data_IF_399081675483
#
_entry.id   IF_399081675483
#
_cell.length_a   1.000
_cell.length_b   1.000
_cell.length_c   1.000
_cell.angle_alpha   90.00
_cell.angle_beta   90.00
_cell.angle_gamma   90.00
#
_symmetry.space_group_name_H-M   'P 1'
#
loop_
_entity.id
_entity.type
_entity.pdbx_description
1 polymer ?
#
# COMPACT_ATOMS: atom_id res chain seq x y z
N UNK A 1 3.54 24.23 10.93
CA UNK A 1 3.17 24.78 9.62
C UNK A 1 3.54 23.70 8.59
N UNK A 2 4.54 23.48 8.15
CA UNK A 2 5.41 22.55 6.98
C UNK A 2 4.74 21.12 6.76
N UNK A 3 4.67 20.56 8.12
CA UNK A 3 3.36 19.24 7.92
C UNK A 3 2.66 19.76 7.91
N UNK A 4 1.56 20.30 8.00
CA UNK A 4 0.18 21.08 7.72
C UNK A 4 0.41 21.38 6.27
N UNK A 5 0.97 21.70 5.67
CA UNK A 5 1.81 22.66 4.59
C UNK A 5 1.47 20.96 3.44
N UNK A 6 2.11 20.37 4.09
CA UNK A 6 2.35 18.91 2.76
C UNK A 6 1.23 18.31 3.26
N UNK A 7 0.57 18.27 3.87
CA UNK A 7 -1.03 17.03 4.57
C UNK A 7 -1.94 18.09 3.70
N UNK A 8 -1.56 19.14 3.48
CA UNK A 8 -2.71 19.91 2.58
C UNK A 8 -2.61 20.12 1.13
N UNK A 9 -1.34 19.47 0.75
CA UNK A 9 -0.75 19.56 -0.77
C UNK A 9 -1.08 18.41 -1.45
N UNK A 10 -1.27 17.26 0.04
CA UNK A 10 -1.30 15.67 -1.11
C UNK A 10 -2.76 15.59 -0.60
N UNK A 11 -3.69 16.14 0.10
CA UNK A 11 -5.03 16.05 -0.23
C UNK A 11 -5.12 14.43 0.68
N UNK A 12 -4.36 13.90 1.53
CA UNK A 12 -4.55 12.75 2.43
C UNK A 12 -5.28 13.65 3.03
N UNK A 13 -7.15 13.10 3.06
CA UNK A 13 -7.61 13.38 4.00
C UNK A 13 -7.70 11.95 4.79
N UNK A 14 -7.66 11.91 5.69
CA UNK A 14 -8.15 10.78 7.16
C UNK A 14 -9.62 10.81 6.89
N UNK A 15 -9.71 9.57 5.83
CA UNK A 15 -10.75 9.39 5.67
C UNK A 15 -11.07 8.06 6.39
N UNK A 16 -12.03 8.74 8.10
CA UNK A 16 -12.75 7.89 9.20
C UNK A 16 -13.93 7.55 8.39
N UNK A 17 -14.06 6.70 7.98
CA UNK A 17 -15.18 5.57 7.67
C UNK A 17 -16.06 5.47 9.11
N UNK A 18 -17.12 6.30 9.22
CA UNK A 18 -17.77 5.90 9.90
C UNK A 18 -18.60 4.55 10.33
N UNK A 19 -18.38 4.06 10.82
CA UNK A 19 -19.28 2.25 11.33
C UNK A 19 -20.39 3.26 11.99
N UNK A 20 -21.93 2.33 11.95
CA UNK A 20 -22.57 2.68 12.53
C UNK A 20 -22.94 2.21 13.84
N UNK A 21 -23.39 3.44 14.92
CA UNK A 21 -23.41 2.96 16.06
C UNK A 21 -23.70 1.72 16.90
N UNK A 22 -23.77 0.66 16.61
CA UNK A 22 -23.77 -0.79 17.54
C UNK A 22 -22.85 -0.99 18.40
N UNK A 23 -22.64 -0.52 19.63
CA UNK A 23 -21.80 -1.26 20.72
C UNK A 23 -20.31 -2.22 20.80
N UNK A 24 -19.37 -2.10 19.43
CA UNK A 24 -18.24 -2.45 19.74
C UNK A 24 -16.95 -1.72 19.37
N UNK A 25 -15.87 -2.19 19.71
CA UNK A 25 -14.76 -1.30 20.18
C UNK A 25 -14.37 -0.72 18.52
N UNK A 26 -14.19 0.65 18.49
CA UNK A 26 -14.03 1.40 17.22
C UNK A 26 -12.32 0.92 17.31
N UNK A 27 -12.22 -0.01 16.04
CA UNK A 27 -10.86 0.29 15.19
C UNK A 27 -10.12 1.21 14.64
N UNK A 28 -9.04 1.64 14.90
CA UNK A 28 -8.49 2.86 14.61
C UNK A 28 -7.74 2.35 12.91
N UNK A 29 -8.21 2.63 11.87
CA UNK A 29 -7.59 2.14 10.96
C UNK A 29 -6.15 3.31 10.45
N UNK A 30 -5.60 2.52 10.05
CA UNK A 30 -4.16 3.27 9.23
C UNK A 30 -4.32 2.52 7.72
N UNK A 31 -4.45 3.60 6.90
CA UNK A 31 -4.33 3.82 5.41
C UNK A 31 -3.56 4.61 4.76
N UNK A 32 -2.97 4.47 3.77
CA UNK A 32 -2.42 5.32 2.67
C UNK A 32 -3.18 5.55 1.39
N UNK A 33 -3.49 6.80 0.90
CA UNK A 33 -4.11 6.71 -0.30
C UNK A 33 -3.60 7.58 -1.25
N UNK A 34 -3.85 7.79 -2.44
CA UNK A 34 -3.12 9.02 -3.54
C UNK A 34 -3.88 9.47 -4.26
N UNK A 35 -3.84 10.86 -4.31
CA UNK A 35 -4.49 11.76 -5.40
C UNK A 35 -3.86 11.75 -6.25
N UNK A 36 -4.46 11.82 -7.48
CA UNK A 36 -3.65 12.19 -9.01
C UNK A 36 -4.87 13.30 -9.66
N UNK A 37 -4.23 14.30 -10.34
CA UNK A 37 -5.07 15.27 -10.95
C UNK A 37 -4.39 15.41 -12.31
N UNK A 38 -3.97 14.64 -12.70
CA UNK A 38 -3.84 14.94 -14.40
C UNK A 38 -4.08 13.69 -14.93
N UNK A 39 -3.18 13.37 -16.21
CA UNK A 39 -3.58 12.32 -17.42
C UNK A 39 -3.64 10.80 -16.81
N UNK A 40 -3.21 10.67 -15.53
CA UNK A 40 -3.00 9.34 -14.75
C UNK A 40 -5.22 9.00 -14.55
N UNK A 41 -5.40 10.15 -14.06
CA UNK A 41 -7.13 10.20 -13.94
C UNK A 41 -7.46 9.61 -14.95
N UNK A 42 -6.96 9.79 -16.22
CA UNK A 42 -7.91 9.66 -17.31
C UNK A 42 -7.39 8.39 -17.50
N UNK A 43 -6.13 7.48 -17.69
CA UNK A 43 -5.98 6.21 -17.96
C UNK A 43 -6.74 5.39 -16.50
N UNK A 44 -6.52 6.06 -14.85
CA UNK A 44 -7.91 5.39 -14.13
C UNK A 44 -8.96 5.15 -14.42
N UNK A 45 -9.96 6.27 -15.20
CA UNK A 45 -10.81 5.92 -16.03
C UNK A 45 -11.21 5.33 -17.02
N UNK A 46 -10.11 5.38 -18.09
CA UNK A 46 -9.88 4.43 -18.51
C UNK A 46 -9.77 3.00 -18.66
N UNK A 47 -9.23 2.16 -17.29
CA UNK A 47 -9.27 1.28 -16.66
C UNK A 47 -10.69 0.79 -16.39
N UNK A 48 -11.21 2.14 -15.60
CA UNK A 48 -12.54 1.28 -15.27
C UNK A 48 -13.81 1.16 -16.20
N UNK A 49 -13.77 2.00 -17.43
CA UNK A 49 -14.23 2.25 -18.26
C UNK A 49 -14.40 1.34 -19.08
N UNK A 50 -12.90 0.07 -19.41
CA UNK A 50 -12.27 -0.94 -20.22
C UNK A 50 -13.29 -1.90 -19.55
N UNK A 51 -13.91 -1.77 -18.27
CA UNK A 51 -14.44 -2.85 -17.22
C UNK A 51 -16.08 -3.00 -17.50
N UNK A 52 -16.50 -1.45 -18.01
CA UNK A 52 -17.94 -2.05 -18.98
C UNK A 52 -18.17 -2.10 -20.39
N UNK A 53 -16.89 -2.41 -20.88
CA UNK A 53 -16.82 -2.51 -22.65
C UNK A 53 -18.54 -3.77 -22.92
N UNK A 54 -19.33 -3.81 -21.97
CA UNK A 54 -20.68 -4.51 -22.40
C UNK A 54 -21.83 -3.06 -22.39
N UNK A 55 -21.69 -2.59 -23.18
CA UNK A 55 -22.70 -1.30 -23.27
C UNK A 55 -24.08 -0.94 -22.55
N UNK A 56 -24.49 -2.48 -22.35
CA UNK A 56 -25.60 -2.19 -21.88
C UNK A 56 -25.31 -2.48 -19.87
N UNK A 57 -24.16 -2.45 -19.58
CA UNK A 57 -23.82 -2.14 -18.42
C UNK A 57 -23.71 -0.87 -18.04
N UNK A 58 -23.20 -0.19 -18.45
CA UNK A 58 -22.88 1.38 -18.66
C UNK A 58 -24.23 1.73 -17.86
N UNK A 59 -25.15 1.49 -18.88
CA UNK A 59 -26.53 1.93 -18.44
C UNK A 59 -27.30 1.43 -16.74
N UNK A 60 -26.89 0.12 -16.78
CA UNK A 60 -27.35 -0.48 -15.50
C UNK A 60 -26.52 0.65 -14.22
N UNK A 61 -25.36 0.98 -14.48
CA UNK A 61 -24.51 1.56 -13.48
C UNK A 61 -24.89 2.90 -13.54
N UNK A 62 -25.35 3.83 -14.63
CA UNK A 62 -26.23 5.02 -14.18
C UNK A 62 -27.48 5.05 -13.29
N UNK A 63 -28.48 3.99 -14.03
CA UNK A 63 -29.54 3.49 -13.13
C UNK A 63 -29.10 3.21 -11.72
N UNK A 64 -28.20 2.32 -11.67
CA UNK A 64 -27.81 1.94 -10.05
C UNK A 64 -27.03 3.04 -8.86
N UNK A 65 -26.61 4.16 -9.92
CA UNK A 65 -25.90 5.40 -8.83
C UNK A 65 -26.78 6.66 -8.59
N UNK A 66 -27.78 6.36 -9.89
CA UNK A 66 -28.69 7.11 -9.81
C UNK A 66 -30.34 6.31 -9.52
N UNK A 67 -30.82 6.23 -8.35
CA UNK A 67 -31.85 5.05 -8.38
C UNK A 67 -33.11 5.80 -8.29
N UNK A 68 -33.70 6.13 -9.50
CA UNK A 68 -34.74 6.98 -10.41
C UNK A 68 -34.68 6.79 -11.50
N UNK A 69 -35.59 5.83 -12.14
CA UNK A 69 -35.98 5.59 -13.67
C UNK A 69 -35.86 7.06 -14.74
N UNK A 70 -34.74 6.45 -15.37
CA UNK A 70 -34.41 7.75 -16.54
C UNK A 70 -34.94 8.53 -17.17
N UNK A 71 -36.49 8.02 -17.35
CA UNK A 71 -37.52 8.70 -17.40
C UNK A 71 -37.81 10.02 -17.01
N UNK A 72 -37.58 10.38 -15.75
CA UNK A 72 -38.21 11.70 -15.29
C UNK A 72 -37.01 12.49 -15.64
N UNK A 73 -37.70 13.68 -16.29
CA UNK A 73 -37.62 15.31 -16.48
C UNK A 73 -35.96 15.87 -15.91
N UNK A 74 -36.38 15.62 -14.56
CA UNK A 74 -35.93 15.87 -13.61
C UNK A 74 -34.45 15.32 -13.23
N UNK A 75 -34.60 14.21 -13.36
CA UNK A 75 -33.47 13.16 -13.61
C UNK A 75 -32.54 13.36 -14.90
N UNK A 76 -32.81 13.45 -15.55
CA UNK A 76 -32.32 13.91 -17.30
C UNK A 76 -31.81 15.51 -17.23
N UNK A 77 -32.14 16.66 -16.38
CA UNK A 77 -31.54 17.90 -15.96
C UNK A 77 -30.80 17.63 -15.49
N UNK A 78 -30.67 16.88 -13.70
CA UNK A 78 -29.54 16.73 -13.09
C UNK A 78 -28.64 16.28 -13.52
N UNK A 79 -28.43 14.97 -14.61
CA UNK A 79 -27.69 14.32 -15.27
C UNK A 79 -26.46 15.28 -16.15
N UNK A 80 -27.69 16.25 -16.85
CA UNK A 80 -27.11 17.50 -17.78
C UNK A 80 -26.37 18.47 -16.45
N UNK A 81 -26.58 18.71 -15.96
CA UNK A 81 -25.95 19.52 -14.96
C UNK A 81 -24.73 19.00 -14.26
N UNK A 82 -24.81 17.56 -14.19
CA UNK A 82 -23.39 17.13 -13.86
C UNK A 82 -22.53 16.95 -14.69
N UNK A 83 -23.22 16.82 -15.88
CA UNK A 83 -22.01 16.62 -16.99
C UNK A 83 -21.89 18.04 -17.34
N UNK A 84 -22.31 19.43 -17.36
CA UNK A 84 -21.63 20.45 -17.69
C UNK A 84 -20.99 20.82 -16.18
N UNK A 85 -20.62 20.24 -15.18
CA UNK A 85 -20.39 20.26 -14.16
C UNK A 85 -18.86 19.50 -14.58
N UNK A 86 -18.97 18.59 -14.62
CA UNK A 86 -17.94 17.56 -15.34
C UNK A 86 -16.93 18.45 -16.40
N UNK A 87 -17.35 18.99 -17.20
CA UNK A 87 -16.93 19.63 -18.64
C UNK A 87 -16.64 21.34 -17.59
N UNK A 88 -17.27 21.86 -16.79
CA UNK A 88 -16.55 22.97 -15.76
C UNK A 88 -14.85 22.64 -15.41
N UNK A 89 -15.09 21.22 -14.74
CA UNK A 89 -13.88 20.66 -14.01
C UNK A 89 -12.76 20.41 -14.98
N UNK A 90 -13.12 19.44 -16.20
CA UNK A 90 -12.18 19.47 -17.29
C UNK A 90 -11.67 20.89 -17.59
N UNK A 91 -12.36 21.88 -17.83
CA UNK A 91 -11.65 23.15 -18.42
C UNK A 91 -10.58 23.38 -17.66
N UNK A 92 -11.11 23.75 -16.07
CA UNK A 92 -10.39 24.00 -14.99
C UNK A 92 -9.22 23.13 -14.88
N UNK A 93 -9.11 21.86 -15.27
CA UNK A 93 -7.62 20.91 -15.53
C UNK A 93 -7.20 21.06 -16.27
N UNK A 94 -7.55 21.20 -17.92
CA UNK A 94 -6.63 22.29 -18.77
C UNK A 94 -6.32 23.06 -18.77
N UNK A 95 -6.76 24.40 -17.49
CA UNK A 95 -6.32 25.39 -17.24
C UNK A 95 -4.87 25.11 -16.31
N UNK A 96 -5.22 24.16 -14.92
CA UNK A 96 -3.97 23.76 -14.27
C UNK A 96 -2.97 22.35 -14.38
N UNK A 97 -3.71 22.48 -15.47
CA UNK A 97 -2.27 21.32 -16.04
C UNK A 97 -1.24 22.10 -17.06
N UNK A 98 -1.90 23.70 -17.43
CA UNK A 98 -1.17 24.47 -18.49
C UNK A 98 -0.04 24.97 -17.58
N UNK A 99 -0.81 25.27 -16.35
CA UNK A 99 -0.42 26.20 -15.22
C UNK A 99 1.07 24.97 -14.50
N UNK A 100 0.59 23.89 -14.17
CA UNK A 100 2.07 22.74 -13.71
C UNK A 100 3.06 22.66 -15.03
N UNK A 101 2.54 22.58 -16.12
CA UNK A 101 3.39 22.11 -17.16
C UNK A 101 4.95 23.31 -17.40
N UNK A 102 4.51 24.14 -16.73
CA UNK A 102 5.45 25.51 -16.22
C UNK A 102 6.99 25.27 -15.11
N UNK A 103 7.45 23.71 -15.12
CA UNK A 103 8.76 23.38 -14.52
C UNK A 103 8.35 23.54 -13.29
N UNK A 104 7.69 23.21 -12.74
CA UNK A 104 7.60 23.33 -11.14
C UNK A 104 8.47 21.88 -10.12
N UNK A 105 9.30 21.92 -9.24
CA UNK A 105 10.20 20.84 -8.98
C UNK A 105 9.13 19.77 -7.85
N UNK A 106 7.67 20.25 -8.27
CA UNK A 106 6.57 19.71 -7.56
C UNK A 106 6.16 18.35 -8.29
N UNK A 107 6.30 18.06 -9.76
CA UNK A 107 5.78 16.87 -10.86
C UNK A 107 6.15 15.93 -10.39
N UNK A 108 5.36 15.12 -10.64
CA UNK A 108 5.81 13.85 -10.09
C UNK A 108 4.58 13.11 -11.66
N UNK A 109 5.67 12.17 -12.56
CA UNK A 109 5.43 11.15 -12.83
C UNK A 109 5.10 9.83 -12.82
N UNK A 110 3.69 9.46 -13.41
CA UNK A 110 3.61 7.79 -13.01
C UNK A 110 4.78 6.92 -14.05
N UNK A 111 5.03 5.91 -13.00
CA UNK A 111 6.12 5.14 -13.80
C UNK A 111 5.24 4.43 -15.02
N UNK A 112 4.86 4.56 -16.66
CA UNK A 112 3.99 4.52 -17.60
C UNK A 112 4.56 2.70 -17.36
N UNK A 113 4.23 1.64 -17.90
CA UNK A 113 4.47 0.61 -18.61
C UNK A 113 5.24 0.62 -20.03
N UNK A 114 4.93 1.55 -20.81
CA UNK A 114 5.73 2.01 -21.78
C UNK A 114 7.03 2.25 -21.52
N UNK A 115 7.71 2.79 -20.55
CA UNK A 115 8.77 3.30 -20.18
C UNK A 115 9.90 2.33 -19.28
N UNK A 116 8.79 1.27 -19.40
CA UNK A 116 9.11 -0.22 -18.93
C UNK A 116 9.42 -0.91 -20.62
N UNK A 117 10.55 -1.31 -20.87
CA UNK A 117 10.86 -2.05 -21.96
C UNK A 117 10.34 -3.44 -21.74
N UNK A 118 8.87 -4.03 -21.34
CA UNK A 118 8.78 -5.42 -21.42
C UNK A 118 7.83 -5.37 -22.69
N UNK A 119 8.43 -6.41 -23.49
CA UNK A 119 7.75 -6.78 -24.76
C UNK A 119 6.78 -8.19 -23.73
N UNK A 120 5.70 -7.57 -23.64
CA UNK A 120 4.90 -8.44 -23.16
C UNK A 120 3.54 -8.15 -23.43
N UNK A 121 2.86 -8.68 -24.47
CA UNK A 121 1.43 -9.06 -24.43
C UNK A 121 0.72 -10.09 -23.23
N UNK A 122 0.10 -9.41 -22.86
CA UNK A 122 -0.80 -10.20 -21.55
C UNK A 122 -1.09 -11.21 -21.60
N UNK A 123 -0.67 -11.54 -20.71
CA UNK A 123 -0.17 -13.16 -20.39
C UNK A 123 -1.56 -13.79 -20.85
N UNK A 124 -1.54 -14.89 -21.32
CA UNK A 124 -3.25 -15.61 -21.73
C UNK A 124 -3.19 -16.62 -20.62
N UNK A 125 -4.40 -16.88 -19.91
CA UNK A 125 -4.74 -18.03 -18.64
C UNK A 125 -6.42 -18.65 -19.31
N UNK A 126 -6.29 -19.56 -19.94
CA UNK A 126 -7.62 -20.70 -20.23
C UNK A 126 -8.10 -19.63 -20.81
N UNK A 127 -7.72 -18.98 -22.33
CA UNK A 127 -8.16 -17.92 -23.38
C UNK A 127 -8.64 -16.85 -22.87
N UNK A 128 -8.16 -16.19 -21.70
CA UNK A 128 -8.48 -14.63 -21.25
C UNK A 128 -7.36 -13.93 -20.45
N UNK A 129 -7.45 -12.74 -21.21
CA UNK A 129 -6.03 -11.49 -21.12
C UNK A 129 -6.12 -11.89 -18.89
N UNK A 130 -4.39 -11.95 -19.07
CA UNK A 130 -4.34 -11.96 -17.11
C UNK A 130 -3.60 -10.71 -17.33
N UNK A 131 -3.98 -9.75 -16.59
CA UNK A 131 -3.37 -8.35 -16.22
C UNK A 131 -2.56 -8.80 -14.93
N UNK A 132 -1.12 -9.21 -14.44
CA UNK A 132 -0.61 -9.45 -13.41
C UNK A 132 0.24 -8.09 -13.39
N UNK A 133 0.18 -6.67 -14.06
CA UNK A 133 1.30 -5.42 -14.00
C UNK A 133 1.34 -5.17 -12.68
N UNK A 134 0.78 -5.19 -11.77
CA UNK A 134 0.96 -5.42 -10.42
C UNK A 134 1.79 -5.80 -9.27
N UNK A 135 1.47 -7.13 -9.92
CA UNK A 135 2.56 -8.16 -9.30
C UNK A 135 4.27 -7.51 -10.15
N UNK A 136 4.35 -7.42 -11.47
CA UNK A 136 5.52 -7.31 -12.09
C UNK A 136 6.16 -6.03 -11.66
N UNK A 137 5.34 -5.06 -11.28
CA UNK A 137 5.74 -3.91 -10.90
C UNK A 137 6.52 -3.33 -9.58
N UNK A 138 5.89 -4.35 -8.70
CA UNK A 138 6.47 -4.78 -7.02
C UNK A 138 8.05 -4.98 -7.22
N UNK A 139 8.01 -6.07 -8.19
CA UNK A 139 9.01 -7.32 -8.70
C UNK A 139 10.30 -6.13 -9.14
N UNK A 140 9.81 -5.51 -10.02
CA UNK A 140 10.72 -4.27 -10.88
C UNK A 140 11.23 -3.34 -10.08
N UNK A 141 10.51 -2.90 -9.37
CA UNK A 141 11.22 -1.76 -7.97
C UNK A 141 11.80 -2.43 -6.74
N UNK A 142 11.68 -3.51 -6.45
CA UNK A 142 12.24 -4.51 -5.05
C UNK A 142 13.37 -4.82 -6.07
N UNK A 143 13.59 -5.11 -7.06
CA UNK A 143 15.08 -5.41 -7.73
C UNK A 143 15.69 -4.39 -7.96
N UNK A 144 15.72 -2.90 -8.37
CA UNK A 144 16.15 -1.81 -8.64
C UNK A 144 16.84 -0.88 -7.38
N UNK A 145 16.50 -1.42 -5.98
CA UNK A 145 16.48 -0.91 -5.08
C UNK A 145 17.77 -1.24 -4.73
N UNK A 146 18.53 0.28 -4.09
CA UNK A 146 19.90 0.22 -3.63
C UNK A 146 20.00 0.49 -2.41
N UNK A 147 19.14 0.88 -1.29
CA UNK A 147 19.16 1.87 -0.05
C UNK A 147 18.70 1.41 1.01
N UNK A 148 17.13 1.22 0.31
CA UNK A 148 16.39 0.65 0.99
C UNK A 148 15.11 0.17 0.55
N UNK A 149 13.66 -0.24 1.14
CA UNK A 149 12.23 -0.25 1.32
C UNK A 149 11.64 -0.58 2.04
N UNK A 150 10.19 0.33 2.20
CA UNK A 150 9.29 0.20 3.56
C UNK A 150 8.05 -0.22 2.45
N UNK A 151 7.26 -0.93 3.63
CA UNK A 151 6.48 -1.06 2.78
C UNK A 151 5.38 -0.76 4.35
N UNK A 152 4.05 -1.26 3.92
CA UNK A 152 2.91 -1.19 4.67
C UNK A 152 2.05 -2.36 4.17
N UNK A 153 1.78 -3.05 4.37
CA UNK A 153 0.61 -4.23 3.61
C UNK A 153 -0.58 -4.76 4.73
N UNK A 154 -1.60 -4.85 4.88
CA UNK A 154 -2.67 -5.56 5.13
C UNK A 154 -2.08 -7.03 4.91
N UNK A 155 -2.11 -7.75 4.45
CA UNK A 155 -1.71 -9.23 4.06
C UNK A 155 0.31 -9.10 3.94
N UNK A 156 0.90 -10.15 4.35
CA UNK A 156 2.16 -10.59 4.23
C UNK A 156 2.76 -12.07 3.56
N UNK A 157 2.11 -12.66 2.62
CA UNK A 157 2.36 -13.80 2.66
C UNK A 157 2.64 -14.38 1.15
N UNK A 158 3.85 -14.89 0.84
CA UNK A 158 4.26 -15.45 -0.61
C UNK A 158 5.17 -16.37 -0.85
N UNK A 159 5.88 -16.52 -2.02
CA UNK A 159 6.51 -17.50 -2.01
C UNK A 159 6.83 -18.69 -1.88
N UNK A 160 5.75 -19.38 -1.61
CA UNK A 160 5.63 -20.70 -0.71
C UNK A 160 6.81 -21.77 -1.21
N UNK A 161 6.99 -21.78 -2.16
CA UNK A 161 8.14 -22.40 -2.60
C UNK A 161 9.55 -22.39 -1.77
N UNK A 162 9.26 -21.71 -1.17
CA UNK A 162 10.48 -21.21 -0.27
C UNK A 162 10.28 -21.88 1.15
N UNK A 163 8.65 -22.27 1.93
CA UNK A 163 8.39 -22.22 2.94
C UNK A 163 9.03 -23.93 3.43
N UNK A 164 9.49 -23.96 4.48
CA UNK A 164 9.96 -25.44 4.98
C UNK A 164 8.68 -26.60 5.10
N UNK A 165 7.82 -25.95 5.39
CA UNK A 165 6.43 -26.61 5.21
C UNK A 165 5.65 -26.34 4.42
N UNK A 166 4.26 -27.20 3.83
CA UNK A 166 3.11 -26.42 3.34
C UNK A 166 3.56 -25.64 1.83
N UNK A 167 4.90 -26.12 1.19
CA UNK A 167 5.03 -25.34 0.11
C UNK A 167 4.34 -25.91 -1.03
N UNK A 168 3.48 -26.53 -1.04
CA UNK A 168 2.09 -26.84 -1.93
C UNK A 168 1.17 -26.01 -2.02
N UNK A 169 0.95 -25.60 -1.36
CA UNK A 169 0.63 -24.16 -0.99
C UNK A 169 0.11 -23.19 -2.83
N UNK A 170 -0.70 -23.01 -2.86
CA UNK A 170 -0.46 -22.59 -4.39
C UNK A 170 -0.35 -20.69 -3.99
N UNK A 171 0.70 -20.21 -3.62
CA UNK A 171 0.83 -18.86 -2.96
C UNK A 171 2.06 -18.60 -3.58
N UNK A 172 2.43 -18.49 -4.97
CA UNK A 172 3.32 -18.21 -5.60
C UNK A 172 3.61 -16.82 -5.74
N UNK A 173 2.98 -15.87 -5.74
CA UNK A 173 3.95 -14.68 -5.81
C UNK A 173 5.47 -14.39 -5.57
N UNK A 174 5.88 -13.37 -5.66
CA UNK A 174 7.28 -13.52 -5.71
C UNK A 174 8.28 -12.22 -4.98
N UNK A 175 6.68 -11.90 -4.09
CA UNK A 175 7.82 -10.26 -3.55
C UNK A 175 8.33 -10.95 -2.41
N UNK A 176 7.99 -11.71 -1.49
CA UNK A 176 9.18 -12.45 -0.67
C UNK A 176 10.44 -12.66 -1.14
N UNK A 177 10.71 -14.06 -1.99
CA UNK A 177 11.78 -13.86 -2.92
C UNK A 177 12.60 -13.37 -3.55
N UNK A 178 12.28 -11.84 -3.93
CA UNK A 178 12.62 -10.94 -4.48
C UNK A 178 13.41 -9.74 -3.63
N UNK A 179 12.76 -9.67 -2.42
CA UNK A 179 13.31 -9.55 -0.85
C UNK A 179 14.19 -10.21 -0.33
N UNK A 180 14.34 -11.42 -0.38
CA UNK A 180 14.86 -12.23 0.03
C UNK A 180 16.13 -12.03 -1.03
N UNK A 181 16.46 -12.18 -2.09
CA UNK A 181 17.20 -11.88 -3.16
C UNK A 181 18.33 -10.69 -3.34
N UNK A 182 17.36 -9.70 -3.01
CA UNK A 182 17.92 -8.58 -3.24
C UNK A 182 19.00 -8.20 -2.00
N UNK A 183 18.20 -8.39 -0.62
CA UNK A 183 19.08 -8.51 0.66
C UNK A 183 20.84 -9.23 0.76
N UNK A 184 20.07 -10.91 0.02
CA UNK A 184 21.40 -11.38 -0.16
C UNK A 184 22.34 -11.14 -1.27
N UNK A 185 22.05 -10.70 -2.08
CA UNK A 185 23.13 -9.43 -2.97
C UNK A 185 23.78 -9.01 -2.64
N UNK A 186 22.79 -7.93 -1.73
CA UNK A 186 23.67 -6.72 -0.55
C UNK A 186 24.59 -7.01 0.37
N UNK A 187 24.16 -8.21 1.11
CA UNK A 187 25.38 -9.11 2.04
C UNK A 187 26.33 -9.83 0.90
N UNK A 188 26.49 -9.95 -0.10
CA UNK A 188 27.30 -10.48 -0.68
C UNK A 188 28.51 -9.51 -1.32
N UNK A 189 27.77 -8.31 -1.32
CA UNK A 189 28.38 -6.87 -1.86
C UNK A 189 28.92 -6.21 -0.41
N UNK A 190 28.60 -6.45 0.84
CA UNK A 190 29.14 -5.70 1.91
C UNK A 190 28.46 -4.28 1.62
N UNK A 191 27.27 -4.53 1.06
CA UNK A 191 26.60 -3.21 1.11
C UNK A 191 25.36 -2.79 2.37
N UNK A 192 25.21 -1.55 2.53
CA UNK A 192 24.32 -1.69 3.79
C UNK A 192 22.89 -1.59 2.81
N UNK A 193 21.91 -2.09 3.88
CA UNK A 193 20.61 -2.65 2.75
C UNK A 193 19.55 -2.26 4.04
N UNK A 194 18.24 -1.99 4.18
CA UNK A 194 17.54 -2.96 4.78
C UNK A 194 15.83 -2.32 4.20
N UNK A 195 15.13 -2.97 4.55
CA UNK A 195 13.53 -3.59 4.25
C UNK A 195 12.82 -3.48 5.89
N UNK A 196 11.89 -2.57 5.91
CA UNK A 196 11.00 -2.22 6.78
C UNK A 196 9.75 -2.79 6.60
N UNK A 197 8.84 -3.77 6.87
CA UNK A 197 7.67 -4.18 6.77
C UNK A 197 6.95 -3.73 7.36
N UNK A 198 5.51 -3.05 7.71
CA UNK A 198 4.63 -2.85 8.88
C UNK A 198 3.04 -3.44 8.38
N UNK A 199 2.61 -4.61 9.37
CA UNK A 199 1.90 -5.05 8.73
C UNK A 199 0.30 -5.09 10.50
N UNK A 200 -1.07 -5.23 10.33
CA UNK A 200 -1.57 -5.29 11.11
C UNK A 200 -1.01 -6.49 12.52
N UNK A 201 -1.59 -6.51 13.21
CA UNK A 201 -1.18 -7.24 14.83
C UNK A 201 -1.82 -8.78 14.05
N UNK A 202 -3.06 -8.47 14.13
CA UNK A 202 -3.72 -10.02 13.54
C UNK A 202 -4.40 -9.36 12.08
N UNK A 203 -4.83 -10.25 10.94
CA UNK A 203 -5.92 -9.63 9.94
C UNK A 203 -7.10 -9.19 10.94
N UNK A 204 -8.19 -8.98 9.99
CA UNK A 204 -9.18 -8.22 10.40
C UNK A 204 -10.43 -9.43 10.76
N UNK A 205 -10.80 -9.72 11.66
CA UNK A 205 -11.38 -10.36 11.91
C UNK A 205 -11.81 -11.11 13.84
N UNK A 206 -12.20 -12.29 14.26
CA UNK A 206 -11.85 -12.96 15.74
C UNK A 206 -10.80 -13.43 15.23
N UNK A 207 -9.17 -13.01 15.93
CA UNK A 207 -8.16 -13.59 16.02
C UNK A 207 -7.98 -15.63 16.15
N UNK A 208 -8.96 -15.81 17.36
CA UNK A 208 -8.85 -17.02 17.49
C UNK A 208 -9.97 -17.57 16.40
N UNK A 209 -10.34 -17.35 15.70
CA UNK A 209 -11.05 -17.88 14.32
C UNK A 209 -10.56 -18.70 13.41
N UNK A 210 -10.70 -19.92 13.21
CA UNK A 210 -9.73 -20.59 11.77
C UNK A 210 -9.10 -19.84 10.91
N UNK A 211 -9.85 -19.43 10.60
CA UNK A 211 -9.83 -17.96 9.36
C UNK A 211 -8.30 -17.64 9.33
N UNK A 212 -8.58 -16.88 10.39
CA UNK A 212 -7.57 -15.87 10.99
C UNK A 212 -6.22 -16.46 11.35
N UNK A 213 -6.10 -17.94 12.09
CA UNK A 213 -5.21 -18.56 12.48
C UNK A 213 -4.19 -19.04 11.25
N UNK A 214 -4.86 -19.81 10.07
CA UNK A 214 -4.91 -20.08 9.16
C UNK A 214 -3.97 -18.94 8.08
N UNK A 215 -4.23 -17.81 8.03
CA UNK A 215 -3.43 -16.30 7.60
C UNK A 215 -2.31 -16.41 8.22
N UNK A 216 -2.26 -16.17 9.60
CA UNK A 216 -1.31 -15.96 10.19
C UNK A 216 -0.09 -17.55 10.12
N UNK A 217 -0.57 -18.56 9.84
CA UNK A 217 0.27 -19.53 9.43
C UNK A 217 1.01 -18.87 8.57
N UNK A 218 0.27 -18.81 7.51
CA UNK A 218 0.89 -18.27 5.99
C UNK A 218 1.83 -17.31 5.85
N UNK A 219 1.89 -16.14 6.67
CA UNK A 219 2.33 -14.95 7.46
C UNK A 219 4.34 -15.72 8.26
N UNK A 220 3.43 -16.58 9.05
CA UNK A 220 4.76 -17.07 9.73
C UNK A 220 5.70 -17.53 8.93
N UNK A 221 5.20 -18.52 7.76
CA UNK A 221 6.20 -19.95 6.93
C UNK A 221 6.55 -18.66 6.27
N UNK A 222 6.37 -17.62 5.44
CA UNK A 222 6.91 -16.71 4.81
C UNK A 222 7.92 -16.22 5.59
N UNK A 223 8.06 -15.29 6.62
CA UNK A 223 8.75 -14.80 7.70
C UNK A 223 10.16 -15.79 8.05
N UNK A 224 9.60 -17.12 8.34
CA UNK A 224 10.61 -17.79 8.35
C UNK A 224 11.66 -18.36 7.03
N UNK A 225 10.91 -18.11 5.81
CA UNK A 225 11.77 -18.63 5.23
C UNK A 225 12.49 -17.51 4.41
N UNK A 226 12.11 -16.30 4.90
CA UNK A 226 12.88 -15.21 4.55
C UNK A 226 14.02 -15.06 5.34
N UNK A 227 13.84 -15.18 6.83
CA UNK A 227 14.81 -14.80 7.51
C UNK A 227 15.77 -15.97 7.90
N UNK A 228 15.46 -17.21 7.38
CA UNK A 228 16.16 -18.46 7.15
C UNK A 228 17.45 -18.43 6.15
N UNK A 229 17.00 -17.51 5.00
CA UNK A 229 17.60 -17.25 3.79
C UNK A 229 18.59 -16.32 3.99
N UNK A 230 18.18 -15.38 4.87
CA UNK A 230 19.18 -14.07 5.08
C UNK A 230 20.44 -14.78 5.97
N UNK A 231 20.11 -15.36 6.87
CA UNK A 231 20.88 -16.34 7.82
C UNK A 231 21.76 -16.84 7.28
N UNK A 232 21.40 -17.81 6.41
CA UNK A 232 22.26 -18.58 5.04
C UNK A 232 23.54 -17.71 4.69
N UNK A 233 23.13 -16.85 4.30
CA UNK A 233 23.55 -15.72 3.41
C UNK A 233 24.95 -14.85 4.14
N UNK A 234 24.08 -14.10 5.46
CA UNK A 234 25.03 -14.04 6.81
C UNK A 234 26.23 -14.73 6.78
N UNK A 235 25.96 -16.21 7.28
CA UNK A 235 26.93 -17.17 7.82
C UNK A 235 27.62 -17.49 6.49
N UNK A 236 27.82 -17.58 5.51
CA UNK A 236 28.49 -17.95 4.49
C UNK A 236 29.57 -16.76 4.00
N UNK A 237 29.03 -15.59 4.06
CA UNK A 237 30.21 -14.71 4.32
C UNK A 237 31.03 -14.64 5.52
N UNK A 238 30.61 -15.05 6.75
CA UNK A 238 31.14 -14.75 8.09
C UNK A 238 31.00 -13.40 8.44
N UNK A 239 29.94 -12.97 8.21
CA UNK A 239 29.21 -11.36 8.91
C UNK A 239 28.58 -11.60 9.91
N UNK A 240 29.14 -11.20 10.82
CA UNK A 240 28.79 -11.53 12.60
C UNK A 240 27.05 -10.53 12.56
N UNK A 241 26.50 -10.05 11.76
CA UNK A 241 25.44 -9.26 11.75
C UNK A 241 24.53 -9.61 11.83
N UNK A 242 23.12 -9.91 12.13
CA UNK A 242 22.14 -10.27 12.34
C UNK A 242 20.66 -10.00 11.48
N UNK A 243 19.80 -11.20 10.91
CA UNK A 243 19.14 -10.98 9.95
C UNK A 243 17.90 -9.42 9.46
N UNK A 244 17.86 -9.73 11.15
CA UNK A 244 16.94 -7.91 11.27
C UNK A 244 18.05 -6.91 11.37
N UNK A 245 18.79 -7.15 11.06
CA UNK A 245 19.74 -5.58 10.45
C UNK A 245 19.32 -5.37 9.13
N UNK A 246 18.87 -6.14 8.13
CA UNK A 246 18.44 -6.25 7.04
C UNK A 246 16.86 -6.33 6.57
N UNK A 247 16.60 -7.17 7.00
CA UNK A 247 14.81 -7.24 7.27
C UNK A 247 14.41 -7.10 9.02
N UNK A 248 13.33 -5.73 8.53
CA UNK A 248 12.04 -5.83 9.87
C UNK A 248 10.87 -5.58 9.40
N UNK A 249 10.14 -6.71 10.78
CA UNK A 249 8.70 -6.77 10.31
C UNK A 249 8.32 -5.45 12.18
N UNK A 250 7.34 -5.35 11.75
CA UNK A 250 6.11 -4.49 12.80
C UNK A 250 5.13 -4.95 13.27
N UNK A 251 4.35 -4.39 13.43
CA UNK A 251 2.65 -3.88 13.81
C UNK A 251 2.27 -2.85 14.21
N UNK A 252 1.59 -2.31 14.44
CA UNK A 252 0.78 -0.76 15.22
C UNK A 252 0.04 -1.45 16.28
N UNK A 253 -0.06 -0.82 17.67
CA UNK A 253 -0.90 -0.93 18.73
C UNK A 253 -0.62 0.92 19.43
N UNK A 254 -2.06 0.91 19.84
CA UNK A 254 -2.31 2.21 20.85
C UNK A 254 -2.84 2.00 22.44
N UNK A 255 -2.29 2.59 23.24
CA UNK A 255 -2.52 2.46 24.46
C UNK A 255 -3.29 4.33 24.66
N UNK A 256 -4.68 3.99 25.59
CA UNK A 256 -5.01 5.31 26.04
C UNK A 256 -4.82 5.51 27.44
N UNK A 257 -4.70 6.58 27.65
CA UNK A 257 -5.42 7.22 29.21
C UNK A 257 -6.27 7.94 29.22
N UNK A 258 -6.46 7.11 31.02
CA UNK A 258 -7.61 7.35 31.69
C UNK A 258 -8.74 9.19 31.76
N UNK A 259 -7.87 9.71 30.95
CA UNK A 259 -8.31 11.45 31.18
C UNK A 259 -9.27 11.49 30.63
N UNK A 260 -9.55 10.97 29.18
CA UNK A 260 -10.36 11.27 28.07
C UNK A 260 -11.29 10.01 27.86
N UNK A 261 -11.46 9.08 28.62
CA UNK A 261 -12.56 7.94 29.01
C UNK A 261 -13.82 8.30 28.44
N UNK A 262 -14.76 7.95 27.69
CA UNK A 262 -16.22 7.84 27.50
C UNK A 262 -16.98 6.78 27.69
N UNK A 263 -16.28 5.82 28.49
CA UNK A 263 -16.71 4.65 28.61
C UNK A 263 -17.63 4.77 29.58
N UNK A 264 -18.62 4.13 29.63
CA UNK A 264 -20.05 4.20 29.76
C UNK A 264 -20.28 2.96 30.77
N UNK A 265 -20.52 3.48 31.93
CA UNK A 265 -20.49 2.06 33.27
C UNK A 265 -21.55 0.90 33.24
N UNK A 266 -22.32 1.12 32.29
CA UNK A 266 -23.97 0.73 31.96
C UNK A 266 -23.63 -0.95 31.41
N UNK A 267 -22.97 -1.11 30.40
CA UNK A 267 -23.33 -2.53 29.95
C UNK A 267 -22.55 -3.95 30.31
N UNK A 268 -23.14 -4.87 30.46
CA UNK A 268 -22.64 -6.38 30.88
C UNK A 268 -21.48 -6.57 30.01
N UNK A 269 -20.33 -6.12 30.90
CA UNK A 269 -19.12 -6.56 29.63
C UNK A 269 -18.43 -8.32 30.05
N UNK A 270 -18.36 -8.61 28.34
CA UNK A 270 -17.51 -10.08 28.33
C UNK A 270 -16.20 -9.64 28.37
N UNK A 271 -15.49 -10.97 28.67
CA UNK A 271 -14.24 -11.14 28.93
C UNK A 271 -13.33 -10.31 28.13
N UNK A 272 -13.87 -10.00 27.14
CA UNK A 272 -12.81 -9.24 25.95
C UNK A 272 -12.60 -7.71 26.54
N UNK A 273 -13.91 -7.62 26.71
CA UNK A 273 -13.98 -6.06 26.65
C UNK A 273 -13.71 -5.62 28.06
N UNK A 274 -13.85 -6.43 29.08
CA UNK A 274 -13.22 -6.11 30.12
C UNK A 274 -11.99 -6.04 29.95
N UNK A 275 -11.06 -6.94 29.79
CA UNK A 275 -9.60 -6.90 29.39
C UNK A 275 -9.41 -6.04 28.66
N UNK A 276 -10.04 -5.10 27.70
CA UNK A 276 -9.90 -3.95 26.36
C UNK A 276 -10.05 -3.03 27.32
N UNK A 277 -11.04 -3.07 28.27
CA UNK A 277 -10.94 -1.92 29.08
C UNK A 277 -9.93 -1.46 30.76
N UNK A 278 -9.44 -2.27 30.77
CA UNK A 278 -8.75 -2.85 31.74
C UNK A 278 -7.24 -2.34 31.50
N UNK A 279 -6.34 -3.01 30.33
CA UNK A 279 -5.28 -2.79 29.48
C UNK A 279 -5.17 -1.36 28.70
N UNK A 280 -6.48 -0.91 28.01
CA UNK A 280 -6.48 0.15 27.22
C UNK A 280 -5.86 0.29 25.79
N UNK A 281 -5.60 -1.40 25.59
CA UNK A 281 -4.49 -2.02 24.35
C UNK A 281 -5.07 -2.00 23.21
N UNK A 282 -4.93 -1.68 22.18
CA UNK A 282 -5.82 -2.29 20.69
C UNK A 282 -4.42 -2.33 19.71
N UNK A 283 -4.83 -3.14 18.69
CA UNK A 283 -4.44 -2.80 17.11
C UNK A 283 -4.64 -1.30 16.91
N UNK A 284 -3.79 -0.91 16.07
CA UNK A 284 -4.21 0.19 14.98
C UNK A 284 -3.83 -0.85 13.85
N UNK A 285 -5.46 -0.85 12.97
CA UNK A 285 -5.42 -1.85 12.01
C UNK A 285 -4.41 -1.34 10.65
N UNK A 286 -3.11 -1.93 10.08
CA UNK A 286 -2.57 -1.02 9.19
C UNK A 286 -3.75 -2.49 7.76
N UNK A 287 -4.08 -1.17 7.26
CA UNK A 287 -4.99 -1.41 6.06
C UNK A 287 -4.70 -1.10 4.66
N UNK A 288 -2.91 -0.05 4.82
CA UNK A 288 -2.37 0.34 4.01
C UNK A 288 -1.50 -0.39 3.04
N UNK A 289 -1.70 -0.60 1.61
CA UNK A 289 -0.85 -1.67 0.56
C UNK A 289 -0.12 -0.41 -0.09
N UNK A 290 1.17 -0.09 0.05
CA UNK A 290 2.09 0.82 -0.06
C UNK A 290 3.67 0.11 0.04
N UNK A 291 4.42 0.44 -0.68
CA UNK A 291 6.01 0.07 -0.88
C UNK A 291 6.38 1.58 -1.32
N UNK A 292 7.11 2.26 -0.48
CA UNK A 292 8.24 3.28 -0.73
C UNK A 292 9.89 2.54 -1.09
N UNK A 293 10.56 2.54 -2.30
CA UNK A 293 12.08 2.37 -2.63
C UNK A 293 12.89 3.34 -2.69
N UNK A 294 13.75 3.57 -2.41
CA UNK A 294 14.84 4.33 -1.92
C UNK A 294 14.34 5.65 -1.65
N UNK A 295 13.48 6.49 -1.63
CA UNK A 295 12.78 7.53 -1.53
C UNK A 295 12.54 8.15 -2.23
N UNK A 296 12.84 7.04 -3.70
CA UNK A 296 12.66 7.67 -4.91
C UNK A 296 11.17 7.65 -5.34
N UNK A 297 10.77 6.73 -5.50
CA UNK A 297 9.46 5.98 -5.76
C UNK A 297 8.93 5.31 -4.84
N UNK A 298 7.16 6.43 -4.76
CA UNK A 298 5.91 5.36 -3.84
C UNK A 298 5.42 4.76 -4.90
N UNK A 299 4.57 3.60 -4.67
CA UNK A 299 3.61 2.76 -5.35
C UNK A 299 2.74 2.67 -3.85
N UNK A 300 1.24 3.28 -4.13
CA UNK A 300 0.27 2.59 -3.55
C UNK A 300 -0.49 2.60 -4.26
N UNK A 301 -1.85 1.63 -3.76
CA UNK A 301 -3.05 0.95 -4.03
C UNK A 301 -3.94 -0.02 -3.53
N UNK A 302 -4.20 -0.49 -4.02
CA UNK A 302 -5.34 -1.81 -3.49
C UNK A 302 -4.82 -3.44 -3.29
N UNK A 303 -3.45 -3.55 -4.08
CA UNK A 303 -3.25 -4.96 -3.62
C UNK A 303 -2.10 -5.24 -2.64
N UNK A 304 -2.57 -6.39 -1.99
CA UNK A 304 -2.27 -6.67 -0.87
C UNK A 304 -0.68 -7.85 -1.32
N UNK A 305 0.26 -7.73 -0.63
CA UNK A 305 1.18 -8.82 -0.98
C UNK A 305 0.48 -10.06 -0.45
N UNK A 306 -0.61 -10.90 -0.96
CA UNK A 306 -0.70 -12.31 -1.18
C UNK A 306 -1.01 -12.71 -2.78
N UNK A 307 -1.35 -13.80 -3.11
CA UNK A 307 -1.77 -14.76 -3.85
C UNK A 307 -3.11 -13.84 -4.42
N UNK A 308 -4.40 -13.59 -3.66
CA UNK A 308 -5.49 -13.08 -3.91
C UNK A 308 -5.31 -11.85 -5.01
N UNK A 309 -4.12 -11.14 -4.27
CA UNK A 309 -4.48 -9.66 -5.53
C UNK A 309 -3.00 -9.51 -6.26
N UNK A 310 -2.11 -10.46 -6.31
CA UNK A 310 -1.00 -10.48 -6.91
C UNK A 310 -1.00 -11.42 -7.85
N UNK A 311 -1.93 -12.43 -8.19
CA UNK A 311 -2.06 -13.07 -9.25
C UNK A 311 -2.63 -12.88 -10.70
N UNK A 312 -3.12 -12.01 -10.86
CA UNK A 312 -3.45 -11.12 -11.96
C UNK A 312 -5.31 -11.92 -12.23
N UNK A 313 -5.82 -13.48 -11.68
CA UNK A 313 -6.61 -14.03 -12.31
C UNK A 313 -7.72 -14.02 -11.23
N UNK A 314 -7.40 -13.49 -9.86
CA UNK A 314 -7.91 -13.61 -8.83
C UNK A 314 -8.88 -12.06 -8.63
N UNK A 315 -8.83 -11.41 -7.42
CA UNK A 315 -9.15 -10.25 -7.46
C UNK A 315 -8.49 -9.13 -7.74
N UNK A 316 -9.46 -8.13 -8.48
CA UNK A 316 -9.01 -7.31 -9.66
C UNK A 316 -8.29 -5.73 -8.60
N UNK A 317 -7.27 -5.53 -8.75
CA UNK A 317 -6.21 -4.48 -8.02
C UNK A 317 -6.21 -3.33 -8.94
N UNK A 318 -5.33 -2.43 -8.58
CA UNK A 318 -4.79 -1.10 -9.00
C UNK A 318 -4.15 -0.85 -8.04
N UNK A 319 -2.89 -0.59 -8.53
CA UNK A 319 -1.48 0.60 -8.38
C UNK A 319 -1.07 1.16 -9.12
N UNK A 320 -0.54 2.59 -8.27
CA UNK A 320 -0.25 3.39 -8.77
C UNK A 320 1.50 4.02 -8.09
N UNK A 321 2.63 3.67 -8.82
CA UNK A 321 3.92 3.85 -9.18
C UNK A 321 3.89 5.25 -9.29
N UNK A 322 4.98 6.29 -8.71
CA UNK A 322 4.93 7.63 -9.01
C UNK A 322 6.48 7.97 -8.38
N UNK A 323 7.30 8.75 -9.15
CA UNK A 323 8.74 9.54 -8.37
C UNK A 323 8.64 10.84 -9.69
N UNK A 324 9.44 11.59 -8.85
CA UNK A 324 9.78 12.41 -9.31
C UNK A 324 11.39 12.87 -10.33
N UNK A 325 10.88 13.41 -11.21
CA UNK A 325 12.34 12.94 -12.40
C UNK A 325 13.57 14.08 -11.89
N UNK A 326 13.35 15.01 -10.68
CA UNK A 326 14.66 15.77 -10.53
C UNK A 326 15.06 14.85 -8.66
N UNK A 327 14.20 14.01 -8.87
CA UNK A 327 14.67 13.30 -7.23
C UNK A 327 14.77 12.02 -7.55
N UNK A 328 16.05 11.65 -7.68
CA UNK A 328 16.05 10.01 -8.44
C UNK A 328 17.19 9.25 -7.69
N UNK A 329 17.65 8.35 -7.31
CA UNK A 329 18.52 7.62 -6.42
C UNK A 329 19.58 7.40 -7.18
N UNK A 330 20.58 7.84 -6.28
CA UNK A 330 22.26 7.43 -7.10
C UNK A 330 22.99 6.04 -5.85
N UNK A 331 23.84 5.69 -6.47
CA UNK A 331 24.72 4.60 -5.85
C UNK A 331 24.74 5.13 -4.28
N UNK A 332 25.58 6.37 -4.15
CA UNK A 332 25.79 7.22 -3.02
C UNK A 332 24.54 7.83 -2.21
N UNK A 333 23.75 7.65 -2.23
CA UNK A 333 22.35 8.82 -1.52
C UNK A 333 21.18 8.47 -1.96
N UNK A 334 20.35 8.52 -1.12
CA UNK A 334 18.29 9.00 -1.65
C UNK A 334 18.28 10.06 -2.03
N UNK A 335 17.65 10.60 -2.61
CA UNK A 335 16.84 11.77 -3.08
C UNK A 335 15.96 12.01 -1.89
N UNK A 336 15.80 13.89 -1.64
CA UNK A 336 15.43 14.82 -0.48
C UNK A 336 13.95 15.35 -1.42
N UNK A 337 13.19 14.44 -2.06
CA UNK A 337 12.21 15.23 -2.68
C UNK A 337 10.53 14.99 -2.15
N UNK A 338 9.54 14.80 -2.41
CA UNK A 338 8.49 14.43 -1.43
C UNK A 338 8.46 13.54 -1.30
N UNK A 339 8.65 12.55 -2.15
CA UNK A 339 8.63 10.70 -1.48
C UNK A 339 9.36 10.52 -0.02
N UNK A 340 10.42 11.15 0.02
CA UNK A 340 11.34 11.29 1.14
C UNK A 340 10.31 12.07 2.38
N UNK A 341 9.77 13.07 1.93
CA UNK A 341 9.07 13.96 3.16
C UNK A 341 8.05 12.74 3.27
N UNK A 342 7.48 12.35 2.19
CA UNK A 342 6.09 11.04 2.94
C UNK A 342 6.44 10.30 3.71
N UNK A 343 7.63 9.74 3.55
CA UNK A 343 8.14 8.42 4.05
C UNK A 343 8.40 8.86 5.68
N UNK A 344 9.53 9.87 5.90
CA UNK A 344 9.62 10.58 7.05
C UNK A 344 8.19 10.70 7.85
N UNK A 345 7.02 11.36 7.22
CA UNK A 345 6.06 11.58 8.27
C UNK A 345 5.49 10.16 8.51
N UNK A 346 5.31 9.31 7.57
CA UNK A 346 4.97 7.96 8.26
C UNK A 346 5.96 7.53 9.25
N UNK A 347 6.73 7.64 8.83
CA UNK A 347 7.70 7.06 10.56
C UNK A 347 7.60 7.75 11.48
N UNK A 348 7.25 9.29 10.99
CA UNK A 348 6.83 10.06 12.46
C UNK A 348 5.63 9.83 13.22
N UNK A 349 4.48 9.55 12.65
CA UNK A 349 3.25 9.28 12.95
C UNK A 349 2.99 8.12 13.43
N UNK A 350 4.03 6.88 13.30
CA UNK A 350 4.43 5.50 13.80
C UNK A 350 4.81 5.37 15.40
N UNK A 351 5.95 6.11 15.24
CA UNK A 351 7.04 6.76 16.30
C UNK A 351 6.90 7.40 17.35
N UNK A 352 5.63 8.47 16.56
CA UNK A 352 5.17 9.86 17.93
C UNK A 352 6.15 10.58 17.66
N UNK A 353 7.43 10.47 17.18
CA UNK A 353 8.85 11.67 17.55
C UNK A 353 8.96 11.56 15.36
N UNK A 354 10.01 13.07 15.34
CA UNK A 354 10.71 12.99 14.60
C UNK A 354 12.28 12.68 14.49
N UNK A 355 13.02 12.16 14.16
CA UNK A 355 14.63 11.71 14.46
C UNK A 355 15.22 11.59 13.16
N UNK A 356 16.31 12.05 13.56
CA UNK A 356 17.28 12.59 12.20
C UNK A 356 17.84 11.32 11.83
N UNK A 357 17.94 10.33 12.49
CA UNK A 357 18.02 8.84 12.24
C UNK A 357 17.80 8.19 10.69
N UNK A 358 15.69 9.02 10.82
CA UNK A 358 15.24 8.34 10.08
C UNK A 358 15.54 8.85 8.69
N UNK A 359 16.64 9.71 8.37
CA UNK A 359 16.70 10.52 7.15
C UNK A 359 17.96 9.40 6.60
N UNK A 360 18.28 8.52 7.11
CA UNK A 360 19.48 7.42 7.00
C UNK A 360 18.62 6.34 7.28
N UNK A 361 17.27 5.45 5.97
CA UNK A 361 17.32 4.27 6.52
C UNK A 361 17.92 3.17 6.21
N UNK A 362 18.68 2.93 5.65
CA UNK A 362 20.04 1.78 5.02
C UNK A 362 20.76 1.77 6.17
N UNK A 363 21.20 2.61 7.04
CA UNK A 363 22.20 2.81 8.38
C UNK A 363 21.93 1.59 9.29
N UNK A 364 22.66 1.76 10.10
CA UNK A 364 22.61 0.53 11.61
C UNK A 364 22.21 1.09 12.87
N UNK A 365 22.32 2.39 12.98
CA UNK A 365 22.18 3.27 13.85
C UNK A 365 20.88 3.63 14.52
#
# INVERSE_FOLDING_TARGET
QASADIMKLLDLHKVSLAVPPESTVKDQWHTQLFRSIDARTASFCEHHLSRFQDENKVDDLLESAFAVPVSDKKVQKGISAFASQLKGIAKERKSLVKEHEKGTSRTFVASDMKTFRFLRDLDRKKGRNVDASVHSGLVHHIRRARHHIYMESQYFMGSSHLWKSDNKVKCGNLIPAEIIVKICEKIANDERFAVYIVLPMWPEGVPESKPTQELLVWQRLTMEGMYTRIAEALTSRGNPGHPTDYLNFYCLGTRETTEFSQATKDHKQNSKEKILNETRRHQIYVHSKMMIVDDEVVIIGSANVNQRSLDGTRDSELMLASYQPMYVTSSDSIPYGDVHGFRLHCWATITGKMDDVFRYPSDLE
#
